data_IF_126542638112
#
_entry.id   IF_126542638112
#
_cell.length_a   1.000
_cell.length_b   1.000
_cell.length_c   1.000
_cell.angle_alpha   90.00
_cell.angle_beta   90.00
_cell.angle_gamma   90.00
#
_symmetry.space_group_name_H-M   'P 1'
#
loop_
_entity.id
_entity.type
_entity.pdbx_description
1 polymer ?
#
# COMPACT_ATOMS: atom_id res chain seq x y z
N UNK A 1 16.15 7.89 -1.90
CA UNK A 1 16.22 6.68 -2.16
C UNK A 1 14.83 6.26 -3.01
N UNK A 2 15.05 6.10 -4.16
CA UNK A 2 14.59 5.70 -5.30
C UNK A 2 14.24 3.85 -5.20
N UNK A 3 13.04 3.49 -4.43
CA UNK A 3 13.12 1.96 -4.65
C UNK A 3 12.96 1.66 -5.99
N UNK A 4 14.17 0.14 -6.56
CA UNK A 4 14.04 -0.35 -7.15
C UNK A 4 13.43 -1.18 -7.68
N UNK A 5 13.29 -1.69 -8.89
CA UNK A 5 12.23 -2.95 -9.60
C UNK A 5 12.78 -4.01 -8.85
N UNK A 6 14.22 -4.28 -8.55
CA UNK A 6 14.34 -5.78 -7.63
C UNK A 6 13.91 -5.49 -6.35
N UNK A 7 13.41 -4.90 -5.48
CA UNK A 7 13.08 -4.63 -4.58
C UNK A 7 11.54 -5.56 -4.92
N UNK A 8 10.79 -4.78 -5.51
CA UNK A 8 9.61 -5.37 -5.97
C UNK A 8 9.55 -6.96 -6.75
N UNK A 9 10.32 -7.30 -7.18
CA UNK A 9 10.93 -8.53 -7.90
C UNK A 9 10.94 -9.59 -6.61
N UNK A 10 11.82 -9.23 -5.92
CA UNK A 10 12.11 -9.90 -4.42
C UNK A 10 11.12 -9.89 -3.50
N UNK A 11 10.53 -9.06 -3.14
CA UNK A 11 8.94 -9.23 -2.08
C UNK A 11 7.94 -9.72 -3.10
N UNK A 12 8.19 -10.02 -4.11
CA UNK A 12 7.31 -11.04 -5.33
C UNK A 12 7.48 -12.28 -4.84
N UNK A 13 9.01 -12.69 -5.60
CA UNK A 13 9.54 -13.91 -4.81
C UNK A 13 9.36 -14.70 -3.32
N UNK A 14 9.34 -13.51 -2.85
CA UNK A 14 9.26 -13.97 -0.85
C UNK A 14 8.03 -14.10 -1.05
N UNK A 15 6.90 -13.43 -1.63
CA UNK A 15 5.29 -14.14 -1.92
C UNK A 15 4.99 -15.37 -1.92
N UNK A 16 5.96 -16.00 -3.24
CA UNK A 16 5.94 -17.22 -3.90
C UNK A 16 6.78 -18.29 -3.38
N UNK A 17 7.33 -17.62 -1.65
CA UNK A 17 8.08 -18.83 -1.16
C UNK A 17 9.66 -18.96 -1.46
N UNK A 18 9.86 -18.44 -2.32
CA UNK A 18 11.44 -18.75 -3.06
C UNK A 18 12.06 -17.52 -2.91
N UNK A 19 13.11 -17.79 -1.47
CA UNK A 19 13.83 -16.94 -1.28
C UNK A 19 15.67 -17.13 -1.18
N UNK A 20 15.86 -17.97 -2.35
CA UNK A 20 17.15 -17.96 -2.46
C UNK A 20 18.09 -17.35 -3.32
N UNK A 21 17.71 -16.05 -3.67
CA UNK A 21 19.05 -15.30 -4.37
C UNK A 21 18.04 -13.61 -3.99
N UNK A 22 18.73 -13.28 -2.51
CA UNK A 22 18.23 -12.08 -2.07
C UNK A 22 19.83 -11.62 -2.26
N UNK A 23 19.81 -10.58 -3.09
CA UNK A 23 21.19 -9.43 -3.37
C UNK A 23 21.18 -9.03 -2.34
N UNK A 24 22.46 -8.33 -1.72
CA UNK A 24 22.97 -7.54 -0.74
C UNK A 24 22.10 -6.15 -1.09
N UNK A 25 21.79 -5.58 -2.09
CA UNK A 25 21.36 -4.15 -2.60
C UNK A 25 19.84 -4.23 -1.91
N UNK A 26 18.89 -5.37 -2.34
CA UNK A 26 17.99 -5.55 -1.77
C UNK A 26 17.54 -5.96 -0.19
N UNK A 27 18.63 -6.57 0.74
CA UNK A 27 18.67 -6.81 1.67
C UNK A 27 19.14 -5.14 2.56
N UNK A 28 19.56 -4.85 1.64
CA UNK A 28 19.93 -3.30 2.43
C UNK A 28 18.18 -2.22 2.40
N UNK A 29 17.63 -2.18 0.94
CA UNK A 29 17.08 -1.57 1.29
C UNK A 29 15.59 -1.89 1.94
N UNK A 30 15.03 -3.55 1.98
CA UNK A 30 14.77 -4.16 3.45
C UNK A 30 14.79 -3.36 4.33
N UNK A 31 16.05 -3.04 4.88
CA UNK A 31 17.04 -2.95 6.24
C UNK A 31 16.80 -1.51 6.38
N UNK A 32 16.95 -0.41 5.20
CA UNK A 32 16.56 1.16 5.36
C UNK A 32 15.04 1.27 5.37
N UNK A 33 14.27 0.12 4.65
CA UNK A 33 12.83 0.46 5.16
C UNK A 33 12.27 0.44 6.50
N UNK A 34 12.47 -0.82 7.04
CA UNK A 34 12.72 -1.27 8.31
C UNK A 34 13.29 0.27 9.27
N UNK A 35 14.42 0.43 8.63
CA UNK A 35 15.13 1.37 9.97
C UNK A 35 14.41 3.06 9.83
N UNK A 36 14.33 3.23 8.28
CA UNK A 36 13.17 4.42 8.52
C UNK A 36 11.89 4.23 9.36
N UNK A 37 11.40 3.47 9.58
CA UNK A 37 10.30 2.69 9.86
C UNK A 37 10.46 3.08 11.59
N UNK A 38 11.40 2.31 11.87
CA UNK A 38 12.16 2.47 13.06
C UNK A 38 12.20 3.96 13.62
N UNK A 39 13.45 4.72 12.80
CA UNK A 39 13.68 6.03 13.21
C UNK A 39 12.18 7.01 12.80
N UNK A 40 11.93 6.91 11.91
CA UNK A 40 10.40 7.57 12.32
C UNK A 40 9.50 7.66 13.25
N UNK A 41 9.09 6.55 13.88
CA UNK A 41 8.56 6.46 14.79
C UNK A 41 9.61 6.58 16.58
N UNK A 42 10.61 6.66 16.23
CA UNK A 42 11.49 7.06 17.51
C UNK A 42 11.37 8.60 17.20
N UNK A 43 11.56 9.26 16.77
CA UNK A 43 11.46 10.70 15.87
C UNK A 43 10.29 10.82 16.72
N UNK A 44 9.10 10.55 15.85
CA UNK A 44 7.89 10.69 16.70
C UNK A 44 7.68 11.05 18.11
N UNK A 45 7.84 9.89 19.16
CA UNK A 45 8.44 9.52 20.37
C UNK A 45 8.66 10.50 21.08
N UNK A 46 9.84 10.89 20.43
CA UNK A 46 11.06 12.12 20.78
C UNK A 46 10.46 13.61 20.89
N UNK A 47 9.38 13.40 19.77
CA UNK A 47 8.99 15.01 19.37
C UNK A 47 7.76 14.65 20.64
N UNK A 48 7.13 14.04 20.95
CA UNK A 48 6.21 14.25 22.13
C UNK A 48 6.42 14.12 23.74
N UNK A 49 7.68 14.11 23.91
CA UNK A 49 8.55 14.16 24.87
C UNK A 49 8.87 15.69 25.07
N UNK A 50 8.96 16.28 24.04
CA UNK A 50 9.45 17.70 23.78
C UNK A 50 8.50 18.88 23.57
N UNK A 51 7.23 18.62 23.60
CA UNK A 51 6.26 19.28 22.96
C UNK A 51 5.66 20.04 24.04
N UNK A 52 4.97 21.56 24.33
CA UNK A 52 4.41 22.13 25.04
C UNK A 52 2.82 21.61 24.68
N UNK A 53 1.89 21.16 25.75
CA UNK A 53 0.30 20.79 25.59
C UNK A 53 -0.54 22.26 24.80
N UNK A 54 -0.17 22.10 23.47
CA UNK A 54 -1.26 22.98 23.04
C UNK A 54 -2.87 22.34 22.97
N UNK A 55 -4.03 23.52 23.61
CA UNK A 55 -4.75 22.82 24.13
C UNK A 55 -5.44 22.43 22.59
N UNK A 56 -6.36 21.01 21.97
CA UNK A 56 -7.17 20.79 20.83
C UNK A 56 -8.63 20.65 20.98
N UNK A 57 -8.52 22.07 20.66
CA UNK A 57 -10.25 22.69 20.25
C UNK A 57 -10.32 22.39 19.01
N UNK A 58 -9.95 23.03 17.83
CA UNK A 58 -10.61 22.78 16.78
C UNK A 58 -10.07 21.60 15.72
N UNK A 59 -8.82 21.14 15.87
CA UNK A 59 -8.12 20.20 14.92
C UNK A 59 -8.76 18.67 14.88
N UNK A 60 -9.65 18.32 15.27
CA UNK A 60 -10.53 17.11 15.46
C UNK A 60 -11.59 16.49 14.57
N UNK A 61 -12.42 17.68 13.78
CA UNK A 61 -13.10 17.65 12.91
C UNK A 61 -12.31 17.76 11.58
N UNK A 62 -11.57 18.18 11.43
CA UNK A 62 -11.04 18.39 10.13
C UNK A 62 -9.51 17.46 9.81
N UNK A 63 -9.05 16.73 10.98
CA UNK A 63 -8.74 15.59 10.95
C UNK A 63 -9.39 13.76 10.44
N UNK A 64 -10.76 13.73 11.00
CA UNK A 64 -11.74 13.06 10.89
C UNK A 64 -12.24 13.05 9.27
N UNK A 65 -12.50 14.26 9.18
CA UNK A 65 -13.03 14.69 7.52
C UNK A 65 -12.03 13.59 6.30
N UNK A 66 -10.33 14.60 6.69
CA UNK A 66 -9.75 14.05 5.75
C UNK A 66 -9.28 12.64 5.67
N UNK A 67 -9.65 12.08 7.01
CA UNK A 67 -8.95 10.58 7.18
C UNK A 67 -9.84 9.82 6.59
N UNK A 68 -11.32 10.20 6.61
CA UNK A 68 -12.52 9.02 6.01
C UNK A 68 -11.95 9.28 4.10
N UNK A 69 -11.65 10.55 3.99
CA UNK A 69 -11.70 10.58 2.16
C UNK A 69 -10.15 9.66 1.85
N UNK A 70 -9.21 9.79 3.18
CA UNK A 70 -7.99 8.91 2.42
C UNK A 70 -7.97 7.73 2.56
N UNK A 71 -9.25 7.10 3.54
CA UNK A 71 -9.55 5.52 3.38
C UNK A 71 -10.41 5.27 2.82
N UNK A 72 -11.11 6.36 2.09
CA UNK A 72 -11.86 5.85 0.75
C UNK A 72 -11.31 5.49 -0.08
N UNK A 73 -10.20 6.68 -0.63
CA UNK A 73 -9.28 6.44 -1.21
C UNK A 73 -8.41 5.00 -1.67
N UNK A 74 -7.68 5.02 -0.14
CA UNK A 74 -6.95 3.54 -0.02
C UNK A 74 -7.69 2.30 -0.01
N UNK A 75 -9.07 2.81 -0.12
CA UNK A 75 -9.52 1.30 -0.44
C UNK A 75 -10.11 1.10 -2.22
N UNK A 76 -10.75 2.25 -2.59
CA UNK A 76 -11.17 2.43 -4.21
C UNK A 76 -9.82 1.83 -4.95
N UNK A 77 -8.66 2.39 -4.71
CA UNK A 77 -7.47 2.53 -5.49
C UNK A 77 -7.08 1.13 -5.86
N UNK A 78 -6.94 -0.20 -4.67
CA UNK A 78 -6.42 -1.56 -5.03
C UNK A 78 -7.69 -2.40 -5.27
N UNK A 79 -8.96 -2.12 -4.97
CA UNK A 79 -10.28 -2.44 -5.38
C UNK A 79 -10.13 -2.08 -7.10
N UNK A 80 -9.82 -1.24 -7.55
CA UNK A 80 -9.85 -0.52 -9.08
C UNK A 80 -8.90 -1.52 -9.89
N UNK A 81 -7.55 -1.88 -8.82
CA UNK A 81 -6.23 -2.51 -9.65
C UNK A 81 -6.78 -3.74 -9.83
N UNK A 82 -7.18 -4.16 -8.44
CA UNK A 82 -7.92 -6.13 -8.41
C UNK A 82 -8.99 -6.28 -9.45
N UNK A 83 -9.98 -5.31 -9.90
CA UNK A 83 -10.87 -5.62 -10.72
C UNK A 83 -10.21 -5.59 -12.36
N UNK A 84 -8.97 -4.97 -12.93
CA UNK A 84 -8.35 -5.26 -13.84
C UNK A 84 -7.72 -6.77 -13.90
N UNK A 85 -7.03 -6.73 -12.48
CA UNK A 85 -6.41 -8.52 -12.50
C UNK A 85 -7.05 -9.84 -12.65
N UNK A 86 -8.28 -9.18 -12.05
CA UNK A 86 -8.74 -10.37 -11.66
C UNK A 86 -10.11 -10.57 -12.84
N UNK A 87 -10.23 -9.37 -13.64
CA UNK A 87 -10.45 -9.56 -15.64
C UNK A 87 -9.72 -10.44 -16.16
N UNK A 88 -8.21 -9.89 -15.91
CA UNK A 88 -7.36 -10.68 -16.61
C UNK A 88 -7.07 -12.27 -16.75
N UNK A 89 -7.28 -12.89 -15.26
CA UNK A 89 -6.86 -13.83 -14.43
C UNK A 89 -8.07 -14.95 -15.36
N UNK A 90 -9.22 -14.33 -15.42
CA UNK A 90 -10.69 -14.66 -16.36
C UNK A 90 -10.87 -14.81 -17.85
N UNK A 91 -9.41 -14.72 -18.36
CA UNK A 91 -9.09 -14.15 -19.60
C UNK A 91 -10.63 -13.22 -20.44
N UNK A 92 -10.37 -12.03 -19.61
CA UNK A 92 -11.16 -10.70 -19.83
C UNK A 92 -10.11 -9.69 -19.90
N UNK A 93 -8.88 -9.12 -20.88
CA UNK A 93 -8.25 -8.57 -21.06
C UNK A 93 -7.94 -6.96 -20.73
N UNK A 94 -8.99 -6.59 -20.54
CA UNK A 94 -9.43 -5.04 -20.26
C UNK A 94 -8.37 -4.22 -19.99
N UNK A 95 -8.53 -3.31 -21.11
CA UNK A 95 -6.95 -2.25 -21.38
C UNK A 95 -6.25 -2.98 -21.86
N UNK A 96 -5.86 -4.02 -22.62
CA UNK A 96 -4.73 -4.55 -23.16
C UNK A 96 -5.45 -4.92 -24.69
N UNK A 97 -4.35 -4.69 -25.60
CA UNK A 97 -4.16 -5.48 -27.19
C UNK A 97 -3.97 -6.73 -26.92
N UNK A 98 -4.87 -7.30 -28.21
CA UNK A 98 -4.22 -8.91 -28.20
C UNK A 98 -3.34 -9.02 -28.62
N UNK A 99 -2.50 -8.13 -29.50
CA UNK A 99 -0.83 -8.71 -29.71
C UNK A 99 -0.63 -8.41 -28.03
N UNK A 100 -0.47 -7.68 -27.23
CA UNK A 100 0.30 -7.55 -25.98
C UNK A 100 0.24 -8.18 -25.23
N UNK A 101 -1.24 -8.97 -24.98
CA UNK A 101 -1.37 -9.90 -24.32
C UNK A 101 -0.75 -11.58 -24.71
N UNK A 102 -0.91 -11.84 -26.13
CA UNK A 102 -1.07 -13.21 -26.95
C UNK A 102 0.05 -13.75 -26.18
N UNK A 103 1.50 -13.09 -25.64
CA UNK A 103 2.29 -14.07 -24.66
C UNK A 103 2.39 -14.36 -23.49
N UNK A 104 1.33 -13.91 -22.90
CA UNK A 104 0.77 -13.66 -21.38
C UNK A 104 -0.77 -14.26 -21.12
N UNK A 105 -0.80 -15.69 -21.59
CA UNK A 105 -2.07 -16.39 -22.09
C UNK A 105 -2.08 -17.56 -21.33
N UNK A 106 -0.27 -18.35 -21.00
CA UNK A 106 -0.90 -18.92 -19.86
C UNK A 106 -1.26 -19.33 -18.62
N UNK A 107 -1.48 -20.67 -17.94
CA UNK A 107 -2.27 -21.09 -17.34
C UNK A 107 -1.46 -20.20 -16.11
N UNK A 108 0.03 -20.17 -16.01
CA UNK A 108 0.91 -19.53 -14.93
C UNK A 108 0.54 -18.09 -14.66
N UNK A 109 0.53 -17.71 -16.12
CA UNK A 109 0.11 -16.05 -15.79
C UNK A 109 -1.49 -15.54 -15.56
N UNK A 110 -2.48 -16.49 -15.95
CA UNK A 110 -3.98 -16.70 -15.51
C UNK A 110 -3.97 -16.62 -13.93
N UNK A 111 -2.99 -17.64 -13.31
CA UNK A 111 -2.74 -17.79 -11.45
C UNK A 111 -2.08 -16.27 -11.51
N UNK A 112 -1.25 -15.67 -12.07
CA UNK A 112 -0.12 -15.07 -11.58
C UNK A 112 -1.32 -13.90 -11.42
N UNK A 113 -2.20 -13.31 -11.60
CA UNK A 113 -3.21 -11.94 -11.95
C UNK A 113 -4.06 -12.46 -10.55
N UNK A 114 -4.69 -13.59 -11.07
CA UNK A 114 -5.64 -13.93 -9.91
C UNK A 114 -4.86 -13.95 -8.48
N UNK A 115 -3.69 -14.34 -8.44
CA UNK A 115 -3.12 -13.91 -6.71
C UNK A 115 -3.14 -12.59 -6.51
N UNK A 116 -2.52 -11.25 -7.80
CA UNK A 116 -2.26 -10.27 -7.34
C UNK A 116 -3.44 -9.67 -7.11
N UNK A 117 -4.92 -10.17 -7.56
CA UNK A 117 -5.98 -9.27 -8.08
C UNK A 117 -6.63 -9.53 -6.51
N UNK A 118 -6.29 -11.11 -5.54
CA UNK A 118 -6.76 -11.18 -4.43
C UNK A 118 -5.97 -10.69 -3.34
N UNK A 119 -4.96 -10.64 -3.48
CA UNK A 119 -3.92 -9.88 -2.54
C UNK A 119 -4.43 -8.12 -2.64
N UNK A 120 -4.32 -7.67 -3.79
CA UNK A 120 -4.81 -5.96 -3.69
C UNK A 120 -6.74 -6.23 -3.13
N UNK A 121 -7.67 -7.03 -3.30
CA UNK A 121 -8.66 -7.00 -2.27
C UNK A 121 -8.36 -7.09 -0.76
N UNK A 122 -7.41 -7.76 -0.60
CA UNK A 122 -7.47 -8.51 0.74
C UNK A 122 -6.29 -7.30 1.61
N UNK A 123 -5.51 -6.67 1.07
CA UNK A 123 -5.01 -5.15 1.39
C UNK A 123 -6.06 -4.15 1.45
N UNK A 124 -7.40 -4.03 0.22
CA UNK A 124 -8.34 -3.13 0.81
C UNK A 124 -9.08 -3.29 2.31
N UNK A 125 -9.60 -4.75 2.41
CA UNK A 125 -10.23 -5.32 3.40
C UNK A 125 -9.39 -4.91 4.79
N UNK A 126 -8.04 -5.09 4.38
CA UNK A 126 -6.85 -4.46 5.76
C UNK A 126 -7.13 -2.84 5.65
N UNK A 127 -7.28 -2.25 4.44
CA UNK A 127 -7.05 -0.70 5.45
C UNK A 127 -8.58 -0.26 5.69
N UNK A 128 -9.71 -1.14 5.38
CA UNK A 128 -11.33 -1.13 6.34
C UNK A 128 -10.88 -1.38 7.60
N UNK A 129 -9.86 -2.04 7.64
CA UNK A 129 -9.45 -2.44 9.66
C UNK A 129 -9.63 -0.93 10.28
N UNK A 130 -8.54 0.09 9.75
CA UNK A 130 -8.20 1.30 9.83
C UNK A 130 -9.38 2.03 10.34
N UNK A 131 -10.95 2.10 9.69
CA UNK A 131 -12.13 2.62 10.35
C UNK A 131 -12.67 1.81 10.82
N UNK A 132 -12.86 0.38 10.85
CA UNK A 132 -13.79 0.10 11.48
C UNK A 132 -13.64 -0.62 12.69
N UNK A 133 -14.32 -1.07 13.75
CA UNK A 133 -14.17 -1.64 15.25
C UNK A 133 -13.16 -2.73 15.47
N UNK A 134 -13.18 -3.48 14.40
CA UNK A 134 -12.23 -4.63 14.01
C UNK A 134 -10.67 -3.92 13.86
N UNK A 135 -10.37 -3.41 13.86
CA UNK A 135 -8.84 -2.72 13.73
C UNK A 135 -8.82 -2.25 15.20
N UNK A 136 -9.46 -2.29 15.89
CA UNK A 136 -9.19 -1.89 17.89
C UNK A 136 -9.38 -2.80 18.68
N UNK A 137 -10.30 -4.22 17.81
CA UNK A 137 -11.01 -5.23 18.86
C UNK A 137 -10.83 -6.12 18.04
N UNK A 138 -9.49 -7.38 18.08
CA UNK A 138 -9.78 -8.73 17.03
C UNK A 138 -11.26 -9.15 17.36
N UNK A 139 -11.73 -9.93 16.14
CA UNK A 139 -12.72 -10.17 16.14
C UNK A 139 -13.56 -11.66 16.28
N UNK A 140 -14.06 -11.94 16.43
CA UNK A 140 -15.07 -13.35 17.47
C UNK A 140 -14.06 -14.52 16.36
N UNK A 141 -14.06 -14.50 15.40
CA UNK A 141 -13.39 -15.38 14.38
C UNK A 141 -11.87 -15.77 14.62
N UNK A 142 -11.45 -14.56 15.41
CA UNK A 142 -9.99 -15.21 15.04
C UNK A 142 -9.73 -15.74 16.81
N UNK A 143 -9.52 -17.16 16.97
CA UNK A 143 -9.52 -18.24 17.88
C UNK A 143 -9.13 -17.73 19.08
N UNK A 144 -7.08 -17.53 18.71
CA UNK A 144 -6.12 -16.92 19.43
C UNK A 144 -6.12 -15.25 20.03
N UNK A 145 -6.81 -14.14 19.59
CA UNK A 145 -7.04 -13.37 19.56
C UNK A 145 -8.42 -12.53 19.78
N UNK A 146 -9.07 -13.16 20.22
CA UNK A 146 -10.49 -12.60 20.39
C UNK A 146 -10.67 -11.52 21.88
N UNK A 147 -11.06 -10.66 21.21
CA UNK A 147 -12.09 -9.66 22.11
C UNK A 147 -10.20 -9.06 23.06
N UNK A 148 -9.38 -9.27 22.19
CA UNK A 148 -8.18 -8.46 22.94
C UNK A 148 -8.01 -7.05 22.06
N UNK A 149 -7.51 -6.14 22.93
CA UNK A 149 -7.42 -4.73 22.22
C UNK A 149 -5.90 -5.02 21.40
N UNK A 150 -5.99 -4.40 20.39
CA UNK A 150 -5.02 -4.66 19.23
C UNK A 150 -4.24 -3.27 19.31
N UNK A 151 -3.03 -3.22 19.73
CA UNK A 151 -1.77 -2.37 20.06
C UNK A 151 -1.83 -1.63 18.78
N UNK A 152 -1.59 -0.28 18.51
CA UNK A 152 -1.82 0.58 17.31
C UNK A 152 -0.49 0.58 16.62
N UNK A 153 0.51 0.01 16.96
CA UNK A 153 1.55 -0.11 16.12
C UNK A 153 1.83 -1.28 15.37
N UNK A 154 1.01 -2.56 15.68
CA UNK A 154 0.25 -3.94 14.86
C UNK A 154 -0.62 -3.36 13.36
N UNK A 155 -1.03 -2.38 13.46
CA UNK A 155 -1.41 -1.86 12.21
C UNK A 155 -0.85 -0.58 11.82
N UNK A 156 -0.07 0.44 12.35
CA UNK A 156 0.22 1.06 11.73
C UNK A 156 1.83 0.56 10.90
N UNK A 157 2.39 -0.53 11.79
CA UNK A 157 3.94 -0.58 11.08
C UNK A 157 3.58 -1.37 10.03
N UNK A 158 2.84 -2.51 9.60
CA UNK A 158 3.05 -2.81 8.12
C UNK A 158 1.84 -2.13 7.41
N UNK A 159 1.11 -1.31 7.59
CA UNK A 159 0.05 -0.38 6.57
C UNK A 159 1.15 0.63 6.23
N UNK A 160 2.13 1.41 7.18
CA UNK A 160 3.14 2.10 6.81
C UNK A 160 4.14 1.76 5.47
N UNK A 161 4.71 0.79 6.15
CA UNK A 161 5.90 0.16 5.06
C UNK A 161 5.24 -0.53 3.87
N UNK A 162 3.82 -0.75 3.78
CA UNK A 162 3.04 -1.17 2.25
C UNK A 162 3.17 0.57 1.95
N UNK A 163 2.54 1.34 2.71
CA UNK A 163 2.41 2.50 1.86
C UNK A 163 3.28 3.31 1.19
N UNK A 164 4.58 3.13 1.72
CA UNK A 164 5.93 3.54 1.70
C UNK A 164 6.18 3.12 0.48
N UNK A 165 6.40 1.29 0.44
CA UNK A 165 6.25 0.87 -0.63
C UNK A 165 5.80 1.32 -1.98
N UNK A 166 4.27 0.98 -2.17
CA UNK A 166 2.95 1.31 -3.33
C UNK A 166 3.75 2.95 -4.04
N UNK A 167 3.43 3.84 -2.64
CA UNK A 167 4.11 5.22 -3.25
C UNK A 167 5.33 5.72 -3.84
N UNK A 168 6.57 4.78 -3.28
CA UNK A 168 7.65 4.91 -4.01
C UNK A 168 7.82 4.05 -5.27
N UNK A 169 7.57 2.85 -5.63
CA UNK A 169 7.22 2.14 -6.93
C UNK A 169 6.14 3.02 -7.40
N UNK A 170 4.94 2.91 -7.27
CA UNK A 170 4.40 3.84 -8.16
C UNK A 170 4.68 4.98 -8.34
N UNK A 171 5.35 6.33 -7.50
CA UNK A 171 5.87 7.34 -8.67
C UNK A 171 7.05 7.11 -9.38
N UNK A 172 7.66 6.19 -8.93
CA UNK A 172 9.32 5.68 -9.74
C UNK A 172 8.11 5.19 -11.51
N UNK A 173 7.73 4.34 -11.26
CA UNK A 173 6.75 3.81 -12.47
C UNK A 173 5.85 4.85 -13.14
N UNK A 174 5.64 6.26 -12.66
CA UNK A 174 5.33 6.97 -13.02
C UNK A 174 5.66 7.94 -13.94
N UNK A 175 6.74 8.38 -13.17
CA UNK A 175 7.64 9.20 -13.98
C UNK A 175 8.33 8.08 -15.27
N UNK A 176 8.40 6.82 -14.77
CA UNK A 176 8.53 6.41 -16.64
C UNK A 176 7.89 6.49 -17.09
N UNK A 177 7.02 6.24 -16.82
CA UNK A 177 5.50 6.50 -17.86
C UNK A 177 5.63 7.83 -18.59
N UNK A 178 5.81 9.20 -17.92
CA UNK A 178 5.67 10.05 -18.03
C UNK A 178 6.92 10.09 -19.38
N UNK A 179 8.16 9.72 -19.11
CA UNK A 179 8.99 9.78 -19.83
C UNK A 179 8.65 9.53 -21.02
N UNK A 180 8.10 8.41 -21.06
CA UNK A 180 8.18 7.59 -22.51
C UNK A 180 6.81 8.25 -22.97
N UNK A 181 6.26 9.23 -22.75
CA UNK A 181 5.09 9.87 -22.93
C UNK A 181 5.53 11.18 -23.57
N UNK A 182 6.67 11.77 -23.15
CA UNK A 182 7.58 12.75 -23.38
C UNK A 182 8.44 12.74 -24.55
N UNK A 183 8.61 11.46 -25.23
CA UNK A 183 9.86 11.11 -25.70
C UNK A 183 11.09 11.23 -25.42
N UNK A 184 11.44 11.18 -24.02
CA UNK A 184 12.46 11.17 -23.03
C UNK A 184 13.30 10.12 -23.40
N UNK A 185 12.51 8.94 -22.86
CA UNK A 185 13.05 7.28 -23.36
C UNK A 185 12.49 6.77 -23.94
N UNK A 186 12.58 5.46 -24.14
CA UNK A 186 12.56 5.27 -25.51
C UNK A 186 10.95 4.34 -24.97
N UNK A 187 9.84 3.93 -25.55
CA UNK A 187 8.50 3.52 -25.22
C UNK A 187 8.21 2.15 -25.31
N UNK A 188 7.82 1.53 -24.62
CA UNK A 188 7.87 -0.12 -24.22
C UNK A 188 5.87 -0.42 -25.15
N UNK A 189 6.06 -1.91 -25.29
CA UNK A 189 4.51 -1.80 -26.23
C UNK A 189 3.49 -1.63 -24.71
N UNK A 190 4.11 -1.86 -23.41
CA UNK A 190 3.09 -1.24 -22.13
C UNK A 190 2.68 -0.17 -21.79
N UNK A 191 2.96 0.46 -22.24
CA UNK A 191 2.86 2.36 -22.24
C UNK A 191 2.11 2.85 -23.57
N UNK A 192 1.35 1.77 -24.18
CA UNK A 192 0.83 2.02 -25.45
C UNK A 192 -0.49 2.86 -24.87
N UNK A 193 -0.95 3.67 -25.23
CA UNK A 193 -2.40 4.36 -24.77
C UNK A 193 -3.63 2.81 -25.04
N UNK A 194 -3.41 2.46 -26.29
CA UNK A 194 -4.39 0.90 -26.17
C UNK A 194 -4.43 0.05 -24.93
N UNK A 195 -2.79 0.14 -24.67
CA UNK A 195 -2.45 -0.78 -23.48
C UNK A 195 -2.59 -0.27 -21.75
N UNK A 196 -3.48 0.36 -21.73
CA UNK A 196 -3.79 1.18 -20.39
C UNK A 196 -4.32 0.20 -19.22
N UNK A 197 -4.89 -0.54 -19.63
CA UNK A 197 -4.64 -1.95 -17.79
C UNK A 197 -3.18 -2.48 -17.64
N UNK A 198 -2.02 -2.16 -18.41
CA UNK A 198 -1.18 -2.34 -18.23
C UNK A 198 -0.37 -1.26 -16.99
N UNK A 199 -0.53 -0.25 -17.87
CA UNK A 199 0.18 0.76 -17.30
C UNK A 199 -0.49 1.62 -16.20
N UNK A 200 -1.87 1.64 -16.17
CA UNK A 200 -2.60 2.22 -15.09
C UNK A 200 -2.20 1.70 -13.31
N UNK A 201 -1.92 0.76 -13.40
CA UNK A 201 -1.18 0.54 -11.79
C UNK A 201 -0.32 1.28 -11.68
N UNK A 202 0.70 2.07 -12.42
CA UNK A 202 1.62 3.28 -11.97
C UNK A 202 1.36 3.98 -11.01
N UNK A 203 0.20 5.23 -11.60
CA UNK A 203 -0.31 5.93 -11.01
C UNK A 203 -1.23 5.51 -9.81
N UNK A 204 -1.88 4.68 -10.09
CA UNK A 204 -2.68 4.21 -8.80
C UNK A 204 -2.07 3.41 -7.90
N UNK A 205 -0.73 2.81 -7.79
CA UNK A 205 0.23 2.70 -6.81
C UNK A 205 0.73 3.89 -5.96
N UNK A 206 0.73 4.75 -6.64
CA UNK A 206 1.20 5.80 -5.99
C UNK A 206 0.23 6.89 -4.97
N UNK A 207 -0.96 7.00 -5.51
CA UNK A 207 -2.07 7.42 -5.13
C UNK A 207 -2.63 6.61 -3.67
N UNK A 208 -2.78 5.04 -3.80
CA UNK A 208 -2.90 3.93 -3.12
C UNK A 208 -1.80 3.97 -2.20
N UNK A 209 -0.29 4.36 -2.10
CA UNK A 209 0.87 4.17 -1.71
C UNK A 209 0.46 5.70 -0.64
N UNK A 210 0.46 6.69 -1.02
CA UNK A 210 -0.20 8.48 -0.65
C UNK A 210 -1.41 8.19 0.60
N UNK A 211 -2.47 7.41 -0.17
CA UNK A 211 -3.72 7.48 0.64
C UNK A 211 -3.40 6.51 1.80
N UNK A 212 -2.89 5.81 1.57
CA UNK A 212 -2.37 4.37 2.56
C UNK A 212 -1.78 4.68 3.71
N UNK A 213 -0.63 5.74 3.65
CA UNK A 213 0.01 6.47 4.65
C UNK A 213 -1.08 7.17 5.51
N UNK A 214 -1.92 8.34 4.31
CA UNK A 214 -2.84 9.28 5.62
C UNK A 214 -4.17 8.73 6.15
N UNK A 215 -4.63 7.43 5.76
CA UNK A 215 -5.17 6.99 6.05
C UNK A 215 -4.91 6.19 7.49
N UNK A 216 -3.30 5.83 7.56
CA UNK A 216 -2.70 5.35 8.51
C UNK A 216 -2.43 6.19 9.91
N UNK A 217 -1.92 7.84 9.43
CA UNK A 217 -1.64 8.53 10.20
C UNK A 217 -2.79 9.17 10.63
N UNK A 218 -4.26 9.17 10.30
CA UNK A 218 -5.11 9.11 10.97
C UNK A 218 -6.01 7.76 11.78
N UNK A 219 -5.23 7.35 11.83
CA UNK A 219 -5.72 5.79 12.72
C UNK A 219 -5.00 6.14 13.74
N UNK A 220 -3.65 6.07 13.83
CA UNK A 220 -2.67 6.74 14.90
C UNK A 220 -3.36 7.56 15.76
N UNK A 221 -3.32 8.93 15.18
CA UNK A 221 -4.13 10.21 15.49
C UNK A 221 -4.87 10.18 16.13
N UNK A 222 -6.04 9.36 16.14
CA UNK A 222 -7.35 8.86 16.74
C UNK A 222 -7.07 7.85 17.73
N UNK A 223 -6.34 6.76 17.60
CA UNK A 223 -5.72 6.42 18.85
C UNK A 223 -5.10 6.74 20.19
N UNK A 224 -4.22 7.73 19.90
CA UNK A 224 -3.48 8.26 20.41
C UNK A 224 -4.25 9.42 21.49
N UNK A 225 -5.39 10.21 20.60
CA UNK A 225 -6.45 10.91 21.37
C UNK A 225 -7.31 10.35 22.47
N UNK A 226 -7.72 8.98 22.23
CA UNK A 226 -8.35 7.61 23.06
C UNK A 226 -8.02 8.03 24.63
N UNK A 227 -6.33 7.12 24.23
CA UNK A 227 -5.98 6.94 25.03
C UNK A 227 -5.63 8.26 26.48
N UNK A 228 -5.19 9.07 25.99
CA UNK A 228 -5.23 10.40 26.75
C UNK A 228 -6.50 11.07 27.53
N UNK A 229 -7.54 10.45 27.05
CA UNK A 229 -8.59 11.18 27.47
C UNK A 229 -9.17 9.80 28.48
N UNK A 230 -8.82 8.53 28.49
CA UNK A 230 -8.74 7.60 29.39
C UNK A 230 -8.25 7.74 30.77
N UNK A 231 -6.43 8.60 30.77
CA UNK A 231 -6.22 8.74 32.11
C UNK A 231 -6.19 10.29 32.86
N UNK A 232 -7.36 10.89 32.31
CA UNK A 232 -8.30 11.88 32.80
C UNK A 232 -9.24 11.66 33.53
#
# INVERSE_FOLDING_TARGET
>A
MVVDARLLLALFRALYGNVDRLDVPTLNQAACLVGSLFTGAAATAHTRCTRPRVRRGTRGGESARWGTVATAVAIAAPLAYAGIRLAWAAGIHVGASADFIAPYTAVGARVTEAVIGAACAVGALLTLGLVRPWGEVFPRWLPILARRRVPPLVAVLPAGAAALTLASAGLALTRGLLGMALGLVPATPSAAPENWGAWIAAPLWAVWGVSLAAATLAYRRRRVGTSERSRT
#
